data_IF_758931925330
#
_entry.id   IF_758931925330
#
_cell.length_a   1.000
_cell.length_b   1.000
_cell.length_c   1.000
_cell.angle_alpha   90.00
_cell.angle_beta   90.00
_cell.angle_gamma   90.00
#
_symmetry.space_group_name_H-M   'P 1'
#
loop_
_entity.id
_entity.type
_entity.pdbx_description
1 polymer ?
#
# COMPACT_ATOMS: atom_id res chain seq x y z
N UNK A 1 37.98 47.04 -38.22
CA UNK A 1 38.35 46.64 -36.69
C UNK A 1 37.48 45.58 -35.89
N UNK A 2 37.42 44.21 -36.58
CA UNK A 2 36.39 43.62 -36.23
C UNK A 2 36.36 43.10 -34.54
N UNK A 3 35.66 42.72 -33.90
CA UNK A 3 35.13 42.13 -32.43
C UNK A 3 34.05 41.26 -32.81
N UNK A 4 34.42 39.84 -32.83
CA UNK A 4 33.47 38.46 -32.41
C UNK A 4 33.03 38.83 -31.16
N UNK A 5 31.41 38.74 -31.37
CA UNK A 5 30.96 38.30 -29.51
C UNK A 5 30.73 36.69 -30.17
N UNK A 6 31.18 36.03 -29.17
CA UNK A 6 30.57 34.80 -29.21
C UNK A 6 29.33 34.72 -28.40
N UNK A 7 28.62 33.78 -28.52
CA UNK A 7 27.33 33.53 -27.48
C UNK A 7 27.59 31.95 -27.50
N UNK A 8 28.00 31.41 -26.00
CA UNK A 8 28.19 30.06 -25.53
C UNK A 8 26.36 30.17 -25.22
N UNK A 9 25.65 29.30 -25.74
CA UNK A 9 24.27 28.47 -25.31
C UNK A 9 24.80 27.51 -24.19
N UNK A 10 24.48 27.84 -23.45
CA UNK A 10 24.46 27.03 -22.05
C UNK A 10 23.10 25.85 -22.20
N UNK A 11 23.97 24.71 -22.32
CA UNK A 11 22.26 23.37 -22.35
C UNK A 11 22.30 23.64 -20.92
N UNK A 12 21.13 23.72 -20.28
CA UNK A 12 20.61 23.03 -19.04
C UNK A 12 20.24 21.75 -19.12
N UNK A 13 21.03 20.53 -18.82
CA UNK A 13 20.82 19.65 -18.14
C UNK A 13 19.53 19.52 -16.87
N UNK A 14 18.67 19.31 -17.25
CA UNK A 14 17.17 18.85 -16.49
C UNK A 14 17.83 17.49 -15.95
N UNK A 15 18.31 16.99 -15.24
CA UNK A 15 18.68 15.93 -14.60
C UNK A 15 16.98 15.29 -13.77
N UNK A 16 16.22 14.64 -14.63
CA UNK A 16 15.09 14.10 -13.99
C UNK A 16 15.19 13.06 -12.53
N UNK A 17 14.87 13.65 -11.77
CA UNK A 17 15.04 12.73 -10.39
C UNK A 17 13.99 11.77 -10.84
N UNK A 18 14.41 10.30 -11.07
CA UNK A 18 13.66 9.30 -11.03
C UNK A 18 13.76 8.73 -9.50
N UNK A 19 12.71 8.87 -9.31
CA UNK A 19 11.82 8.02 -7.97
C UNK A 19 12.44 6.59 -8.24
N UNK A 20 13.67 5.99 -7.49
CA UNK A 20 14.14 4.81 -7.10
C UNK A 20 12.55 4.16 -6.37
N UNK A 21 12.25 3.58 -7.02
CA UNK A 21 10.97 2.63 -6.06
C UNK A 21 12.01 1.61 -4.75
N UNK A 22 11.93 1.69 -3.80
CA UNK A 22 13.13 1.36 -3.20
C UNK A 22 13.42 -0.65 -3.14
N UNK A 23 15.23 -0.45 -3.11
CA UNK A 23 15.36 -1.64 -3.24
C UNK A 23 14.69 -3.11 -3.08
N UNK A 24 14.34 -4.01 -3.62
CA UNK A 24 13.76 -5.07 -3.45
C UNK A 24 14.92 -6.33 -3.08
N UNK A 25 14.62 -6.84 -1.68
CA UNK A 25 15.85 -7.01 -0.62
C UNK A 25 15.99 -8.65 -1.44
N UNK A 26 15.33 -9.15 -1.80
CA UNK A 26 15.07 -10.52 -2.86
C UNK A 26 15.67 -10.60 -3.76
N UNK A 27 16.44 -9.35 -4.64
CA UNK A 27 17.06 -9.51 -5.84
C UNK A 27 16.05 -9.10 -7.04
N UNK A 28 14.72 -9.43 -6.77
CA UNK A 28 13.61 -9.58 -7.60
C UNK A 28 13.42 -8.04 -8.09
N UNK A 29 12.56 -8.33 -8.98
CA UNK A 29 12.08 -6.28 -9.45
C UNK A 29 10.76 -6.06 -9.29
N UNK A 30 9.91 -7.43 -8.12
CA UNK A 30 8.94 -7.22 -8.14
C UNK A 30 8.91 -7.42 -6.54
N UNK A 31 8.00 -6.03 -6.16
CA UNK A 31 7.64 -6.21 -4.65
C UNK A 31 7.00 -6.97 -3.85
N UNK A 32 7.66 -8.24 -3.13
CA UNK A 32 6.38 -9.04 -2.57
C UNK A 32 5.39 -8.47 -1.84
N UNK A 33 4.18 -7.83 -1.26
CA UNK A 33 3.03 -7.65 -0.32
C UNK A 33 2.54 -8.40 0.29
N UNK A 34 2.68 -8.85 1.44
CA UNK A 34 2.08 -9.77 2.57
C UNK A 34 0.58 -8.92 2.44
N UNK A 35 -0.49 -9.66 1.97
CA UNK A 35 -1.75 -9.02 2.28
C UNK A 35 -2.12 -9.44 3.98
N UNK A 36 -2.90 -8.31 4.53
CA UNK A 36 -2.86 -8.24 5.93
C UNK A 36 -2.23 -8.80 6.85
N UNK A 37 -0.55 -8.61 6.39
CA UNK A 37 0.28 -9.27 7.12
C UNK A 37 0.66 -10.43 6.22
N UNK A 38 2.05 -10.85 7.15
CA UNK A 38 2.09 -12.48 6.83
C UNK A 38 1.34 -13.48 8.03
N UNK A 39 -0.13 -13.11 7.86
CA UNK A 39 -1.24 -14.02 8.55
C UNK A 39 -0.97 -15.67 8.36
N UNK A 40 -0.90 -16.17 7.38
CA UNK A 40 -1.15 -17.22 6.56
C UNK A 40 -0.03 -18.08 7.02
N UNK A 41 0.66 -18.45 8.18
CA UNK A 41 1.66 -18.87 8.76
C UNK A 41 1.34 -19.16 10.86
N UNK A 42 1.87 -20.56 10.90
CA UNK A 42 1.84 -20.69 12.41
C UNK A 42 2.03 -19.61 13.67
N UNK A 43 2.96 -18.82 13.61
CA UNK A 43 3.93 -17.92 14.14
C UNK A 43 2.89 -16.86 13.97
N UNK A 44 1.96 -16.65 13.22
CA UNK A 44 0.99 -15.42 13.37
C UNK A 44 -0.22 -15.79 13.82
N UNK A 45 -0.27 -17.44 14.12
CA UNK A 45 -1.81 -17.74 14.15
C UNK A 45 -2.87 -17.29 13.25
N UNK A 46 -2.67 -17.62 11.91
CA UNK A 46 -3.40 -17.13 11.18
C UNK A 46 -4.53 -15.95 11.20
N UNK A 47 -3.86 -15.36 12.06
CA UNK A 47 -4.25 -13.80 12.31
C UNK A 47 -4.23 -12.91 11.28
N UNK A 48 -5.00 -12.21 10.64
CA UNK A 48 -4.68 -11.34 9.28
C UNK A 48 -5.01 -9.79 9.97
N UNK A 49 -4.28 -9.08 10.11
CA UNK A 49 -4.38 -7.50 10.82
C UNK A 49 -3.96 -7.52 11.75
N UNK A 50 -3.26 -8.63 12.63
CA UNK A 50 -2.73 -9.36 13.88
C UNK A 50 -1.24 -8.19 14.14
N UNK A 51 -0.96 -7.87 15.11
CA UNK A 51 0.55 -7.60 15.40
C UNK A 51 2.04 -8.47 14.54
N UNK A 52 1.15 -10.07 14.95
CA UNK A 52 2.46 -10.94 14.83
C UNK A 52 1.87 -11.11 13.42
N UNK A 53 1.05 -10.92 12.40
CA UNK A 53 1.58 -11.11 11.22
C UNK A 53 1.95 -10.31 10.50
N UNK A 54 2.31 -8.95 10.85
CA UNK A 54 3.35 -7.53 10.86
C UNK A 54 4.68 -8.11 10.94
N UNK A 55 4.42 -9.25 12.13
CA UNK A 55 6.38 -9.18 12.84
C UNK A 55 6.72 -10.51 11.89
N UNK A 56 6.05 -10.92 11.87
CA UNK A 56 5.96 -12.70 10.52
C UNK A 56 6.71 -11.85 9.40
N UNK A 57 5.89 -10.69 8.64
CA UNK A 57 6.64 -10.37 6.96
C UNK A 57 7.77 -9.27 7.53
N UNK A 58 8.00 -9.03 8.42
CA UNK A 58 9.18 -8.40 8.71
C UNK A 58 10.22 -9.12 8.78
N UNK A 59 10.42 -10.53 9.55
CA UNK A 59 11.00 -11.44 10.00
C UNK A 59 11.58 -12.47 8.87
N UNK A 60 10.31 -12.59 7.87
CA UNK A 60 10.79 -13.18 6.50
C UNK A 60 11.25 -11.87 5.81
N UNK A 61 11.45 -10.52 5.60
CA UNK A 61 12.08 -9.59 4.79
C UNK A 61 11.20 -9.50 3.66
N UNK A 62 9.87 -9.38 3.57
CA UNK A 62 9.01 -9.65 2.91
C UNK A 62 9.14 -8.06 2.28
N UNK A 63 9.15 -7.34 1.09
CA UNK A 63 9.54 -5.90 0.63
C UNK A 63 8.00 -4.81 1.30
N UNK A 64 6.98 -5.68 1.38
CA UNK A 64 5.51 -4.75 2.00
C UNK A 64 5.15 -5.80 2.85
N UNK A 65 4.35 -5.11 3.62
CA UNK A 65 3.03 -5.95 4.02
C UNK A 65 1.71 -4.76 4.78
N UNK A 66 0.94 -5.60 4.17
CA UNK A 66 -0.18 -4.39 3.66
C UNK A 66 -1.32 -4.38 4.73
N UNK A 67 -1.94 -3.39 5.50
CA UNK A 67 -3.09 -3.96 6.09
C UNK A 67 -3.77 -2.76 6.73
N UNK A 68 -5.21 -3.26 7.15
CA UNK A 68 -6.45 -2.27 6.63
C UNK A 68 -6.99 -1.33 8.25
N UNK A 69 -7.38 -0.36 7.91
CA UNK A 69 -7.63 0.81 8.63
C UNK A 69 -8.62 1.09 8.71
N UNK A 70 -9.59 1.28 9.57
CA UNK A 70 -10.92 1.92 10.27
C UNK A 70 -10.78 2.84 11.00
N UNK A 71 -12.05 4.19 11.43
CA UNK A 71 -12.07 5.04 12.45
C UNK A 71 -13.37 4.76 13.07
N UNK A 72 -13.48 4.99 14.41
CA UNK A 72 -14.67 4.31 15.24
C UNK A 72 -15.15 6.08 15.27
N UNK A 73 -16.19 5.56 16.01
CA UNK A 73 -16.40 7.17 16.01
C UNK A 73 -16.19 8.37 17.52
N UNK A 74 -15.11 7.75 17.83
CA UNK A 74 -14.77 8.46 19.04
C UNK A 74 -13.03 8.82 18.37
N UNK A 75 -13.16 8.20 17.09
CA UNK A 75 -11.45 8.75 16.23
C UNK A 75 -10.52 7.76 16.87
N UNK A 76 -10.48 6.71 17.25
CA UNK A 76 -9.69 5.73 17.23
C UNK A 76 -9.18 4.51 15.94
N UNK A 77 -8.44 4.23 15.52
CA UNK A 77 -7.96 4.09 14.51
C UNK A 77 -7.62 2.85 15.10
N UNK A 78 -8.56 1.67 14.33
CA UNK A 78 -8.47 0.22 14.73
C UNK A 78 -7.95 -0.88 13.11
N UNK A 79 -7.14 -1.32 13.40
CA UNK A 79 -6.52 -2.49 12.23
C UNK A 79 -7.26 -3.35 12.38
N UNK A 80 -8.37 -3.09 11.33
CA UNK A 80 -9.58 -4.58 10.86
C UNK A 80 -9.68 -3.93 9.40
N UNK A 81 -10.04 -5.23 8.78
CA UNK A 81 -10.77 -5.27 7.78
C UNK A 81 -12.40 -4.62 7.20
N UNK A 82 -13.34 -5.25 7.74
CA UNK A 82 -14.28 -5.03 7.74
C UNK A 82 -15.04 -3.71 8.47
N UNK A 83 -16.01 -3.33 7.88
CA UNK A 83 -16.78 -2.13 8.61
C UNK A 83 -17.52 -2.03 9.37
N UNK A 84 -17.75 -3.83 9.80
CA UNK A 84 -18.54 -4.07 11.31
C UNK A 84 -17.77 -4.69 11.99
N UNK A 85 -17.98 -5.05 12.81
CA UNK A 85 -17.54 -6.26 14.21
C UNK A 85 -18.85 -6.33 14.80
N UNK A 86 -18.87 -7.71 15.00
CA UNK A 86 -20.29 -8.02 15.71
C UNK A 86 -21.50 -7.17 14.84
N UNK A 87 -21.34 -7.34 14.02
CA UNK A 87 -22.20 -6.49 13.59
C UNK A 87 -22.90 -5.07 13.78
N UNK A 88 -21.90 -4.29 14.40
CA UNK A 88 -21.82 -2.80 14.38
C UNK A 88 -20.71 -2.44 13.36
N UNK A 89 -21.36 -1.25 13.46
CA UNK A 89 -20.85 -0.34 12.13
C UNK A 89 -19.35 0.29 12.93
N UNK A 90 -18.50 0.17 12.33
CA UNK A 90 -16.87 0.71 12.68
C UNK A 90 -17.23 2.26 13.60
N UNK A 91 -17.69 3.20 11.98
CA UNK A 91 -17.29 4.68 12.24
C UNK A 91 -18.44 5.32 13.01
N UNK A 92 -19.33 4.45 13.59
CA UNK A 92 -20.65 4.55 14.24
C UNK A 92 -20.62 4.20 15.74
N UNK A 93 -19.57 3.58 15.96
CA UNK A 93 -19.52 2.63 17.38
C UNK A 93 -18.29 3.47 18.11
N UNK A 94 -18.40 3.44 19.46
CA UNK A 94 -16.89 4.37 20.20
C UNK A 94 -15.91 2.97 20.27
N UNK A 95 -14.68 3.49 20.34
CA UNK A 95 -13.61 2.23 20.62
C UNK A 95 -13.90 1.06 21.51
N UNK A 96 -14.56 1.89 22.80
CA UNK A 96 -14.77 0.50 23.86
C UNK A 96 -15.84 -0.44 23.62
N UNK A 97 -16.61 -0.50 22.66
CA UNK A 97 -17.02 -1.10 21.96
C UNK A 97 -16.67 -2.73 21.77
N UNK A 98 -15.54 -2.46 21.00
CA UNK A 98 -14.63 -3.14 20.52
C UNK A 98 -13.26 -3.70 21.19
N UNK A 99 -13.26 -3.37 22.30
CA UNK A 99 -12.17 -3.92 23.34
C UNK A 99 -12.06 -5.25 23.77
N UNK A 100 -12.62 -5.99 23.90
CA UNK A 100 -13.15 -7.75 24.18
C UNK A 100 -13.28 -8.29 23.02
N UNK A 101 -13.39 -7.91 21.49
CA UNK A 101 -13.30 -8.40 20.60
C UNK A 101 -11.45 -8.83 19.97
N UNK A 102 -11.26 -10.67 19.98
CA UNK A 102 -10.19 -11.02 19.78
C UNK A 102 -10.20 -11.51 18.10
N UNK A 103 -8.48 -11.68 17.51
CA UNK A 103 -8.38 -12.01 16.55
C UNK A 103 -7.87 -13.54 16.22
N UNK A 104 -7.95 -14.37 15.50
CA UNK A 104 -8.15 -15.81 15.56
C UNK A 104 -7.19 -16.40 16.63
N UNK A 105 -5.92 -16.02 16.81
CA UNK A 105 -4.43 -16.16 17.52
C UNK A 105 -4.69 -15.72 18.42
N UNK A 106 -5.92 -14.98 19.78
CA UNK A 106 -6.07 -14.37 20.64
C UNK A 106 -5.99 -12.88 21.07
N UNK A 107 -5.06 -12.20 19.99
CA UNK A 107 -4.91 -10.82 20.64
C UNK A 107 -6.06 -9.90 20.32
N UNK A 108 -6.06 -8.78 21.06
CA UNK A 108 -7.05 -7.99 20.70
C UNK A 108 -6.98 -7.31 18.88
N UNK A 109 -8.30 -6.57 18.67
CA UNK A 109 -7.90 -5.75 17.32
C UNK A 109 -6.99 -4.55 17.88
N UNK A 110 -6.01 -4.55 16.80
CA UNK A 110 -4.96 -3.49 16.80
C UNK A 110 -5.10 -2.15 16.99
N UNK A 111 -5.05 -1.47 17.92
CA UNK A 111 -4.57 0.25 18.01
C UNK A 111 -3.39 0.66 16.60
N UNK A 112 -3.69 1.56 15.44
CA UNK A 112 -2.87 1.89 14.96
C UNK A 112 -1.55 2.07 15.41
N UNK A 113 -1.47 2.89 16.96
CA UNK A 113 -0.40 3.28 17.18
C UNK A 113 0.08 1.88 18.01
N UNK A 114 -0.41 0.96 18.12
CA UNK A 114 0.21 -0.53 18.80
C UNK A 114 0.73 -1.22 17.14
N UNK A 115 0.27 -0.88 16.27
CA UNK A 115 0.42 -1.42 15.04
C UNK A 115 1.80 -0.93 14.41
N UNK A 116 1.75 0.39 14.11
CA UNK A 116 2.91 1.34 13.77
C UNK A 116 4.28 1.06 14.84
N UNK A 117 3.94 0.76 16.30
CA UNK A 117 5.42 0.55 17.23
C UNK A 117 5.84 -1.21 16.83
N UNK A 118 4.95 -1.84 16.11
CA UNK A 118 5.95 -2.70 15.38
C UNK A 118 5.92 -2.47 14.17
N UNK A 119 5.50 -1.66 13.55
CA UNK A 119 6.39 -1.18 11.95
C UNK A 119 7.60 -0.93 12.29
N UNK A 120 7.84 -0.21 12.99
CA UNK A 120 9.30 0.76 13.97
C UNK A 120 10.31 -0.09 13.45
N UNK A 121 10.00 -1.23 14.52
CA UNK A 121 10.90 -2.72 14.23
C UNK A 121 11.68 -3.41 12.80
N UNK A 122 11.20 -2.86 11.71
CA UNK A 122 11.88 -3.33 10.85
C UNK A 122 11.91 -1.76 9.39
N UNK A 123 13.05 -1.37 9.42
CA UNK A 123 13.36 -0.14 8.10
C UNK A 123 12.90 -0.78 7.09
N UNK A 124 13.15 -2.02 7.13
CA UNK A 124 13.24 -2.88 5.70
C UNK A 124 11.46 -3.12 4.86
N UNK A 125 10.63 -3.03 5.58
CA UNK A 125 9.67 -3.45 5.11
C UNK A 125 8.60 -2.22 4.99
N UNK A 126 7.93 -2.45 3.78
CA UNK A 126 6.99 -1.24 3.76
C UNK A 126 5.57 -1.01 3.87
N UNK A 127 5.12 -0.42 5.09
CA UNK A 127 3.78 -0.35 5.02
C UNK A 127 2.97 0.16 4.32
N UNK A 128 2.66 -1.04 3.49
CA UNK A 128 1.56 -0.24 2.81
C UNK A 128 -0.60 -0.62 3.46
N UNK A 129 -0.36 0.99 3.62
CA UNK A 129 -1.62 1.43 4.36
C UNK A 129 -2.95 1.64 4.17
N UNK A 130 -3.89 0.29 3.90
CA UNK A 130 -5.30 0.95 3.28
C UNK A 130 -6.33 1.23 4.79
N UNK A 131 -6.44 2.77 3.73
CA UNK A 131 -7.37 3.42 4.50
C UNK A 131 -8.86 2.85 3.62
N UNK A 132 -9.39 2.43 4.83
CA UNK A 132 -10.93 1.78 4.54
C UNK A 132 -12.00 3.21 4.13
N UNK A 133 -13.17 2.65 3.31
CA UNK A 133 -13.87 3.83 3.13
C UNK A 133 -15.15 4.10 4.05
N UNK A 134 -15.18 5.18 4.55
CA UNK A 134 -15.94 5.56 5.40
C UNK A 134 -17.60 5.94 5.30
N UNK A 135 -18.70 6.38 5.80
CA UNK A 135 -19.82 6.81 5.81
C UNK A 135 -20.31 8.35 5.06
N UNK A 136 -19.29 8.80 5.49
CA UNK A 136 -19.25 10.13 4.86
C UNK A 136 -18.13 10.56 4.02
N UNK A 137 -17.62 11.66 3.57
CA UNK A 137 -15.87 12.27 3.31
C UNK A 137 -15.82 12.89 3.67
N UNK A 138 -16.73 13.59 5.18
CA UNK A 138 -15.76 14.05 6.23
C UNK A 138 -14.80 13.23 7.38
N UNK A 139 -16.17 11.77 7.79
CA UNK A 139 -15.14 10.92 8.44
C UNK A 139 -13.76 10.57 7.78
N UNK A 140 -14.15 10.28 6.12
CA UNK A 140 -12.87 9.75 5.72
C UNK A 140 -12.04 11.29 5.30
N UNK A 141 -11.97 12.15 5.34
CA UNK A 141 -11.23 13.52 5.35
C UNK A 141 -10.65 13.24 7.01
N UNK A 142 -11.52 13.28 8.21
CA UNK A 142 -10.34 13.29 9.25
C UNK A 142 -9.82 11.71 9.46
N UNK A 143 -10.09 10.53 8.96
CA UNK A 143 -9.66 9.54 8.99
C UNK A 143 -7.94 9.72 7.71
N UNK A 144 -7.81 10.52 6.99
CA UNK A 144 -6.31 10.74 6.82
C UNK A 144 -5.43 11.80 7.24
N UNK A 145 -6.29 12.85 7.59
CA UNK A 145 -5.61 13.69 8.96
C UNK A 145 -5.00 13.29 10.23
N UNK A 146 -5.79 12.47 10.69
CA UNK A 146 -5.78 11.63 11.91
C UNK A 146 -3.81 10.48 11.73
N UNK A 147 -4.53 9.86 10.67
CA UNK A 147 -3.06 8.97 9.89
C UNK A 147 -1.73 9.51 9.87
N UNK A 148 -2.26 10.60 9.23
CA UNK A 148 -1.12 11.29 8.81
C UNK A 148 -0.46 12.06 10.06
N UNK A 149 -1.40 12.48 11.35
CA UNK A 149 -0.96 12.93 12.71
C UNK A 149 -0.37 11.48 12.95
N UNK A 150 -0.99 10.70 13.33
CA UNK A 150 -0.13 9.34 13.65
C UNK A 150 1.44 8.95 13.23
N UNK A 151 1.47 8.97 11.95
CA UNK A 151 2.89 8.54 11.31
C UNK A 151 3.50 9.73 11.79
N UNK A 152 3.58 10.89 11.88
CA UNK A 152 4.60 11.93 12.49
C UNK A 152 4.70 11.95 14.37
N UNK A 153 3.73 11.55 14.53
CA UNK A 153 4.17 11.09 15.91
C UNK A 153 4.49 9.82 16.44
N UNK A 154 4.72 9.38 15.42
CA UNK A 154 5.58 7.28 15.50
C UNK A 154 6.98 7.75 14.48
N UNK A 155 7.14 9.18 14.09
CA UNK A 155 8.46 9.08 13.50
C UNK A 155 8.06 8.03 12.53
N UNK A 156 7.12 7.84 11.04
CA UNK A 156 7.12 7.11 10.13
C UNK A 156 6.69 7.65 8.90
N UNK A 157 6.73 8.95 8.82
CA UNK A 157 6.51 10.07 8.13
C UNK A 157 7.54 10.27 6.96
N UNK A 158 7.80 8.97 6.70
CA UNK A 158 8.32 9.21 5.49
C UNK A 158 8.10 8.13 3.87
N UNK A 159 8.31 8.60 2.87
CA UNK A 159 7.76 7.89 1.98
C UNK A 159 8.51 6.30 1.51
N UNK A 160 9.75 6.12 1.82
CA UNK A 160 10.28 4.78 1.71
C UNK A 160 10.01 3.99 2.95
N UNK A 161 8.92 4.06 3.84
CA UNK A 161 8.40 3.67 4.99
C UNK A 161 6.96 3.14 4.87
N UNK A 162 6.25 4.52 4.24
CA UNK A 162 4.76 3.72 4.14
C UNK A 162 4.18 4.40 2.42
N UNK A 163 3.00 3.65 2.14
CA UNK A 163 2.61 3.75 0.98
C UNK A 163 1.06 3.81 1.18
N UNK A 164 0.22 4.50 0.60
CA UNK A 164 -1.14 4.68 0.85
C UNK A 164 -1.87 3.69 -0.38
N UNK A 165 -3.27 2.84 0.40
CA UNK A 165 -4.06 2.50 -1.21
C UNK A 165 -5.46 2.52 -0.23
N UNK A 166 -6.34 2.80 -1.11
CA UNK A 166 -8.09 3.07 -0.50
C UNK A 166 -8.97 2.70 -2.04
N UNK A 167 -10.02 1.91 -1.60
CA UNK A 167 -11.35 2.49 -2.47
C UNK A 167 -11.95 3.42 -2.68
N UNK A 168 -11.29 4.29 -1.65
CA UNK A 168 -12.29 5.71 -1.85
C UNK A 168 -11.51 6.69 -2.69
N UNK A 169 -12.04 7.23 -3.53
CA UNK A 169 -11.26 8.42 -4.54
C UNK A 169 -11.36 9.02 -3.62
N UNK A 170 -12.37 10.00 -3.05
CA UNK A 170 -12.43 10.56 -1.58
C UNK A 170 -10.66 10.36 -0.96
N UNK A 171 -10.32 10.05 0.06
CA UNK A 171 -8.94 9.54 0.56
C UNK A 171 -8.28 9.46 -0.24
N UNK A 172 -8.20 8.98 -1.77
CA UNK A 172 -6.86 9.02 -2.30
C UNK A 172 -6.82 10.18 -2.81
N UNK A 173 -7.83 11.41 -3.52
CA UNK A 173 -7.49 12.75 -3.76
C UNK A 173 -6.98 13.37 -2.14
N UNK A 174 -7.39 13.47 -1.29
CA UNK A 174 -7.07 13.64 -0.12
C UNK A 174 -5.84 13.79 0.20
N UNK A 175 -5.13 12.81 0.17
CA UNK A 175 -3.95 11.98 0.33
C UNK A 175 -2.58 12.97 -0.76
N UNK A 176 -3.00 12.75 -1.86
CA UNK A 176 -2.32 13.55 -3.19
C UNK A 176 -2.48 15.15 -2.90
N UNK A 177 -3.04 15.44 -2.38
CA UNK A 177 -3.24 17.09 -1.86
C UNK A 177 -2.47 17.18 -0.87
N UNK A 178 -2.88 16.21 0.30
CA UNK A 178 -2.17 17.37 1.94
C UNK A 178 -0.42 16.23 1.56
N UNK A 179 -0.03 15.24 1.31
CA UNK A 179 1.01 14.02 0.99
C UNK A 179 1.32 13.84 -0.25
N UNK A 180 1.91 14.76 -1.49
CA UNK A 180 1.61 14.27 -2.43
C UNK A 180 3.56 13.48 -2.54
N UNK A 181 4.07 13.13 -1.57
CA UNK A 181 5.54 12.62 -0.90
C UNK A 181 5.40 11.23 -1.26
N UNK A 182 4.07 10.71 -0.68
CA UNK A 182 3.95 9.25 -1.04
C UNK A 182 3.43 8.93 -1.95
N UNK A 183 3.68 7.78 -1.94
CA UNK A 183 2.92 6.55 -3.06
C UNK A 183 1.09 6.41 -2.44
N UNK A 184 -0.22 7.08 -3.47
CA UNK A 184 -1.60 6.65 -2.95
C UNK A 184 -1.59 5.95 -4.53
N UNK A 185 -1.89 4.51 -4.08
CA UNK A 185 -2.81 3.92 -5.07
C UNK A 185 -3.95 3.54 -5.05
N UNK A 186 -4.53 3.70 -6.01
CA UNK A 186 -6.50 3.45 -5.92
C UNK A 186 -6.73 1.93 -6.33
N UNK A 187 -7.38 1.42 -5.78
CA UNK A 187 -7.81 0.21 -5.65
C UNK A 187 -9.36 0.01 -6.44
N UNK A 188 -10.23 0.54 -6.43
CA UNK A 188 -11.33 0.48 -7.53
C UNK A 188 -11.28 0.61 -9.12
N UNK A 189 -12.10 -0.01 -9.50
CA UNK A 189 -11.82 0.05 -11.06
C UNK A 189 -13.07 1.27 -11.79
N UNK A 190 -13.64 1.96 -10.97
CA UNK A 190 -14.43 3.18 -11.54
C UNK A 190 -13.55 4.27 -12.66
N UNK A 191 -12.30 4.13 -12.19
CA UNK A 191 -11.81 5.29 -12.94
C UNK A 191 -10.37 4.76 -13.88
N UNK A 192 -10.48 5.01 -14.88
CA UNK A 192 -9.04 4.56 -15.56
C UNK A 192 -7.85 5.25 -15.33
N UNK A 193 -6.31 4.50 -15.43
CA UNK A 193 -5.22 5.18 -14.73
C UNK A 193 -5.44 6.70 -15.52
N UNK A 194 -5.89 6.59 -16.45
CA UNK A 194 -5.71 8.46 -16.86
C UNK A 194 -6.39 9.36 -16.42
N UNK A 195 -7.16 8.85 -15.73
CA UNK A 195 -8.47 9.54 -15.42
C UNK A 195 -7.47 9.99 -13.54
N UNK A 196 -7.33 8.88 -13.32
CA UNK A 196 -6.42 9.04 -11.65
C UNK A 196 -5.11 10.14 -12.07
N UNK A 197 -4.77 9.67 -12.95
CA UNK A 197 -3.20 10.87 -12.93
C UNK A 197 -3.91 12.14 -13.11
N UNK A 198 -5.62 12.69 -13.34
CA UNK A 198 -5.77 13.99 -13.66
C UNK A 198 -6.12 14.32 -12.17
N UNK A 199 -6.26 13.02 -11.41
CA UNK A 199 -6.35 13.72 -9.74
C UNK A 199 -5.10 13.68 -9.35
N UNK A 200 -3.90 13.58 -9.56
CA UNK A 200 -2.54 13.33 -9.03
C UNK A 200 -2.43 11.69 -8.17
N UNK A 201 -2.95 11.05 -8.73
CA UNK A 201 -2.76 9.97 -7.51
C UNK A 201 -1.88 9.33 -8.66
N UNK A 202 -0.74 8.71 -7.99
CA UNK A 202 0.35 8.39 -8.62
C UNK A 202 0.94 6.91 -8.69
N UNK A 203 -0.84 6.16 -8.99
CA UNK A 203 -0.56 4.42 -8.82
C UNK A 203 -1.94 3.88 -8.81
N UNK A 204 -1.82 2.50 -8.92
CA UNK A 204 -2.84 1.83 -8.89
C UNK A 204 -2.64 0.62 -8.54
N UNK A 205 -3.19 0.17 -7.85
CA UNK A 205 -3.67 -1.12 -7.19
C UNK A 205 -4.82 -1.79 -7.04
N UNK A 206 -5.01 -2.37 -8.52
CA UNK A 206 -6.30 -3.03 -9.28
C UNK A 206 -6.09 -4.72 -8.96
N UNK A 207 -7.62 -5.18 -8.63
CA UNK A 207 -7.58 -7.02 -8.86
C UNK A 207 -7.04 -7.15 -10.12
N UNK A 208 -5.90 -8.18 -10.02
CA UNK A 208 -5.41 -8.72 -11.10
C UNK A 208 -6.56 -8.80 -12.56
N UNK A 209 -7.69 -8.84 -12.05
CA UNK A 209 -8.36 -9.13 -13.05
C UNK A 209 -9.09 -8.26 -14.18
N UNK A 210 -8.69 -6.70 -13.43
CA UNK A 210 -9.09 -5.88 -14.16
C UNK A 210 -8.18 -5.39 -15.03
N UNK A 211 -6.89 -5.79 -14.99
CA UNK A 211 -6.03 -6.15 -16.33
C UNK A 211 -6.36 -7.32 -17.40
N UNK A 212 -7.04 -8.20 -16.96
CA UNK A 212 -7.79 -8.90 -18.20
C UNK A 212 -9.02 -8.21 -19.11
N UNK A 213 -9.66 -7.46 -17.80
CA UNK A 213 -10.47 -7.03 -18.78
C UNK A 213 -9.98 -5.17 -19.44
N UNK A 214 -9.28 -4.78 -19.16
CA UNK A 214 -8.65 -3.58 -19.19
C UNK A 214 -7.11 -3.68 -19.54
N UNK A 215 -6.92 -4.90 -20.38
CA UNK A 215 -5.06 -4.93 -20.81
C UNK A 215 -4.48 -3.53 -21.19
N UNK A 216 -5.17 -2.36 -21.72
CA UNK A 216 -4.75 -1.20 -22.26
C UNK A 216 -4.74 -0.31 -21.24
N UNK A 217 -5.37 -0.77 -19.89
CA UNK A 217 -4.47 -0.42 -18.87
C UNK A 217 -3.47 -0.08 -17.93
N UNK A 218 -2.85 -1.11 -18.12
CA UNK A 218 -1.69 -1.51 -17.62
C UNK A 218 -0.38 0.00 -18.64
N UNK A 219 -0.66 -0.07 -19.70
CA UNK A 219 0.30 0.54 -20.71
C UNK A 219 -0.19 2.23 -20.38
N UNK A 220 -1.53 2.76 -20.52
CA UNK A 220 -2.01 4.06 -19.53
C UNK A 220 -1.40 3.98 -18.53
N UNK A 221 -1.36 3.28 -17.20
CA UNK A 221 -0.68 3.24 -15.89
C UNK A 221 1.25 4.15 -16.31
N UNK A 222 1.62 3.19 -17.11
CA UNK A 222 3.14 3.54 -17.26
C UNK A 222 3.37 4.36 -18.05
N UNK A 223 2.43 4.43 -18.86
CA UNK A 223 2.53 6.16 -19.93
C UNK A 223 2.40 7.62 -18.71
N UNK A 224 1.54 7.41 -17.65
CA UNK A 224 1.18 8.15 -16.85
C UNK A 224 2.53 8.21 -15.53
N UNK A 225 3.13 7.21 -15.56
CA UNK A 225 4.74 7.28 -14.63
C UNK A 225 3.82 6.60 -13.14
N UNK A 226 2.88 6.05 -13.34
CA UNK A 226 2.54 5.20 -12.13
C UNK A 226 3.12 3.64 -11.63
N UNK A 227 3.01 3.93 -10.33
CA UNK A 227 3.08 2.55 -9.62
C UNK A 227 1.82 1.19 -9.98
N UNK A 228 2.63 0.44 -10.35
CA UNK A 228 1.40 -0.62 -10.00
C UNK A 228 1.41 -1.90 -9.47
N UNK A 229 0.76 -2.42 -8.90
CA UNK A 229 0.13 -3.19 -7.55
C UNK A 229 -0.83 -3.60 -7.96
N UNK A 230 -0.88 -5.02 -7.76
CA UNK A 230 -2.14 -6.18 -7.52
C UNK A 230 -2.40 -6.72 -6.61
N UNK A 231 -3.87 -7.32 -6.49
CA UNK A 231 -4.57 -7.67 -5.25
C UNK A 231 -5.76 -8.55 -5.70
N UNK A 232 -6.01 -10.02 -5.09
CA UNK A 232 -4.86 -10.74 -4.61
C UNK A 232 -4.79 -12.41 -5.23
N UNK A 233 -3.53 -12.04 -5.47
CA UNK A 233 -2.93 -13.05 -6.36
C UNK A 233 -2.55 -14.06 -5.56
N UNK A 234 -3.32 -15.39 -5.90
CA UNK A 234 -2.75 -16.33 -4.67
C UNK A 234 -2.26 -17.75 -5.45
N UNK A 235 -3.09 -17.66 -6.92
CA UNK A 235 -2.77 -18.85 -7.59
C UNK A 235 -1.35 -18.79 -8.58
N UNK A 236 -0.32 -19.42 -8.64
CA UNK A 236 0.91 -19.55 -8.98
C UNK A 236 0.52 -18.67 -11.11
N UNK A 237 -0.41 -19.65 -11.43
CA UNK A 237 -0.73 -18.88 -13.13
C UNK A 237 -1.05 -17.56 -12.89
N UNK A 238 -1.79 -16.94 -11.78
CA UNK A 238 -1.67 -15.68 -11.83
C UNK A 238 -0.78 -14.67 -11.78
N UNK A 239 -0.22 -15.17 -10.77
CA UNK A 239 1.16 -14.30 -10.27
C UNK A 239 1.86 -14.70 -11.50
N UNK A 240 1.69 -15.87 -12.59
CA UNK A 240 3.40 -15.97 -13.32
C UNK A 240 2.74 -14.79 -14.70
N UNK A 241 1.21 -14.47 -14.78
CA UNK A 241 0.81 -13.66 -15.27
C UNK A 241 1.28 -12.18 -15.52
N UNK A 242 1.29 -12.27 -13.95
CA UNK A 242 1.00 -10.40 -13.13
C UNK A 242 2.59 -10.21 -13.81
N UNK A 243 4.02 -11.39 -13.40
CA UNK A 243 5.14 -10.76 -13.52
C UNK A 243 5.59 -10.87 -14.93
N UNK A 244 5.15 -11.63 -15.69
CA UNK A 244 5.37 -11.78 -17.48
C UNK A 244 4.47 -10.09 -17.73
N UNK A 245 3.62 -9.27 -16.92
CA UNK A 245 2.93 -8.35 -17.41
C UNK A 245 3.78 -6.62 -17.16
N UNK A 246 4.48 -6.94 -16.23
CA UNK A 246 5.72 -6.34 -15.30
C UNK A 246 5.07 -5.69 -14.44
N UNK A 247 4.10 -5.96 -13.77
CA UNK A 247 3.75 -4.84 -12.41
C UNK A 247 5.19 -4.45 -11.17
N UNK A 248 4.82 -3.78 -10.62
CA UNK A 248 5.88 -3.38 -9.55
C UNK A 248 5.88 -4.54 -8.39
N UNK A 249 4.61 -4.55 -8.12
CA UNK A 249 4.24 -5.56 -6.96
C UNK A 249 3.13 -6.25 -7.08
N UNK A 250 3.09 -7.25 -5.99
CA UNK A 250 1.94 -8.39 -5.85
C UNK A 250 1.55 -8.45 -4.35
N UNK A 251 0.34 -8.73 -4.32
CA UNK A 251 -0.23 -8.53 -3.08
C UNK A 251 -0.70 -9.70 -3.30
N UNK A 252 -0.29 -10.28 -2.14
CA UNK A 252 -1.11 -12.23 -1.81
C UNK A 252 -1.35 -12.43 -0.12
N UNK A 253 -1.67 -14.14 0.02
CA UNK A 253 -1.59 -14.56 0.99
C UNK A 253 -0.58 -15.63 0.71
N UNK A 254 -0.05 -15.81 0.19
CA UNK A 254 0.80 -16.78 -0.10
C UNK A 254 2.60 -16.05 -0.59
N UNK A 255 3.38 -14.99 0.28
CA UNK A 255 4.25 -14.28 -0.30
C UNK A 255 5.29 -15.18 -0.20
N UNK A 256 5.51 -16.03 0.56
CA UNK A 256 6.68 -17.26 0.72
C UNK A 256 6.48 -17.95 -0.99
N UNK A 257 5.50 -18.66 -0.89
CA UNK A 257 4.98 -19.27 -2.61
C UNK A 257 5.37 -18.54 -3.74
N UNK A 258 5.41 -16.84 -3.77
CA UNK A 258 5.45 -15.98 -4.41
C UNK A 258 6.91 -15.70 -4.96
N UNK A 259 7.89 -15.77 -3.16
CA UNK A 259 9.17 -15.73 -3.32
C UNK A 259 9.65 -16.74 -3.95
N UNK A 260 9.41 -18.31 -3.72
CA UNK A 260 10.22 -19.47 -4.14
C UNK A 260 9.92 -19.36 -5.60
N UNK A 261 8.60 -18.68 -6.09
CA UNK A 261 8.55 -19.07 -7.31
C UNK A 261 9.55 -17.52 -8.45
N UNK A 262 9.82 -16.92 -7.50
CA UNK A 262 10.88 -15.79 -8.28
C UNK A 262 12.15 -16.46 -8.23
N UNK A 263 12.71 -16.53 -7.02
CA UNK A 263 13.39 -17.37 -7.05
C UNK A 263 14.66 -18.39 -8.16
N UNK A 264 13.35 -19.00 -8.45
CA UNK A 264 13.38 -20.60 -9.80
C UNK A 264 13.69 -19.70 -11.08
N UNK A 265 12.90 -18.41 -11.26
CA UNK A 265 13.23 -18.12 -12.34
C UNK A 265 14.69 -17.28 -12.81
N UNK A 266 14.83 -16.64 -11.47
CA UNK A 266 16.16 -16.10 -11.77
C UNK A 266 17.49 -16.77 -11.99
N UNK A 267 17.11 -18.18 -11.42
CA UNK A 267 18.05 -19.50 -11.29
C UNK A 267 17.90 -20.29 -12.81
N UNK A 268 17.09 -19.79 -13.83
CA UNK A 268 16.73 -20.09 -15.24
C UNK A 268 17.64 -19.18 -16.32
#
# INVERSE_FOLDING_TARGET
MNRFLKYMAGAASVLGLASSCGNCQDGSKIGIVAHRGYWNCEEAGFAKNSIAALRCAQEKGFWGSEFDVNMTSDEVLLVYHDSKIDGKVIDQTPSSEFKDVRLANGEPIPTIEQYLEQGKKSEKTMLVYELKPHSTPEIENRLVDLTLEKLKEKGLDSPERVMFISFSINICKRLAQKAPQYTVQYLGKDFSPEALSGFKINGVDFNYKVFYEHPEWFTSARDHSMSVNVWTVNKQEDMEKMIALGVDMITTDHPETLRNFLSDKELR
#
